data_IF_289409120025
#
_entry.id   IF_289409120025
#
_cell.length_a   1.000
_cell.length_b   1.000
_cell.length_c   1.000
_cell.angle_alpha   90.00
_cell.angle_beta   90.00
_cell.angle_gamma   90.00
#
_symmetry.space_group_name_H-M   'P 1'
#
loop_
_entity.id
_entity.type
_entity.pdbx_description
1 polymer ?
#
# COMPACT_ATOMS: atom_id res chain seq x y z
N UNK A 1 17.37 17.72 -9.50
CA UNK A 1 16.12 17.80 -8.84
C UNK A 1 14.88 17.90 -9.03
N UNK A 2 14.20 17.38 -8.51
CA UNK A 2 13.00 17.14 -9.52
C UNK A 2 12.10 17.91 -8.79
N UNK A 3 11.43 19.34 -9.18
CA UNK A 3 10.65 20.22 -9.03
C UNK A 3 8.83 19.21 -9.02
N UNK A 4 8.79 19.37 -7.17
CA UNK A 4 7.35 18.56 -7.03
C UNK A 4 6.43 20.24 -7.56
N UNK A 5 6.20 20.18 -8.47
CA UNK A 5 5.06 21.04 -9.26
C UNK A 5 3.64 20.86 -8.02
N UNK A 6 3.68 21.52 -7.14
CA UNK A 6 2.42 22.17 -5.93
C UNK A 6 1.32 22.04 -7.43
N UNK A 7 -0.07 21.19 -7.06
CA UNK A 7 -1.11 22.09 -8.52
C UNK A 7 -1.22 23.51 -8.00
N UNK A 8 -1.83 23.95 -9.24
CA UNK A 8 -2.46 25.44 -8.59
C UNK A 8 -3.94 25.04 -8.37
N UNK A 9 -4.07 25.95 -7.45
CA UNK A 9 -5.63 26.17 -6.73
C UNK A 9 -6.50 25.88 -7.71
N UNK A 10 -7.32 24.75 -8.03
CA UNK A 10 -8.45 25.01 -8.85
C UNK A 10 -8.53 24.33 -10.37
N UNK A 11 -7.48 23.71 -10.05
CA UNK A 11 -7.08 22.96 -11.09
C UNK A 11 -6.28 21.33 -10.57
N UNK A 12 -7.18 20.44 -11.65
CA UNK A 12 -6.89 19.00 -10.99
C UNK A 12 -5.74 18.71 -11.98
N UNK A 13 -4.92 17.69 -10.96
CA UNK A 13 -3.27 17.52 -11.45
C UNK A 13 -3.84 16.19 -12.48
N UNK A 14 -2.49 16.43 -13.33
CA UNK A 14 -2.57 15.27 -14.30
C UNK A 14 -2.80 13.64 -14.02
N UNK A 15 -2.29 13.43 -13.12
CA UNK A 15 -2.78 12.16 -12.62
C UNK A 15 -3.60 12.66 -11.07
N UNK A 16 -4.28 10.72 -10.91
CA UNK A 16 -5.41 11.00 -10.31
C UNK A 16 -4.69 10.97 -8.69
N UNK A 17 -5.40 10.36 -7.22
CA UNK A 17 -4.13 10.11 -6.06
C UNK A 17 -3.82 8.53 -6.73
N UNK A 18 -5.15 8.08 -7.11
CA UNK A 18 -5.56 6.51 -7.28
C UNK A 18 -4.44 6.33 -8.26
N UNK A 19 -4.32 6.86 -9.54
CA UNK A 19 -3.04 6.73 -10.76
C UNK A 19 -1.83 6.90 -9.69
N UNK A 20 -1.60 7.53 -9.23
CA UNK A 20 -0.33 7.46 -8.22
C UNK A 20 0.02 6.68 -7.67
N UNK A 21 -1.38 5.63 -7.09
CA UNK A 21 -0.78 4.62 -5.82
C UNK A 21 -0.94 3.61 -6.53
N UNK A 22 -1.49 3.45 -7.90
CA UNK A 22 -1.72 2.31 -9.10
C UNK A 22 -0.18 2.38 -9.44
N UNK A 23 1.02 3.38 -9.55
CA UNK A 23 1.84 3.64 -10.21
C UNK A 23 3.12 3.04 -9.06
N UNK A 24 2.79 2.99 -7.71
CA UNK A 24 3.97 3.13 -7.02
C UNK A 24 3.63 1.51 -6.39
N UNK A 25 2.51 1.04 -5.90
CA UNK A 25 2.33 0.39 -5.50
C UNK A 25 1.91 -1.07 -6.44
N UNK A 26 1.54 -0.59 -7.51
CA UNK A 26 1.22 -2.43 -8.66
C UNK A 26 -0.37 -2.20 -8.65
N UNK A 27 -1.32 -3.03 -9.35
CA UNK A 27 -2.59 -2.81 -9.52
C UNK A 27 -3.23 -4.30 -8.22
N UNK A 28 -4.14 -2.81 -8.18
CA UNK A 28 -4.51 -3.44 -6.56
C UNK A 28 -5.77 -4.33 -6.70
N UNK A 29 -5.93 -5.72 -6.12
CA UNK A 29 -6.72 -6.96 -6.15
C UNK A 29 -6.29 -7.97 -7.29
N UNK A 30 -5.18 -8.10 -7.54
CA UNK A 30 -4.89 -9.27 -8.93
C UNK A 30 -4.81 -10.53 -8.25
N UNK A 31 -5.95 -11.15 -8.33
CA UNK A 31 -5.86 -12.80 -8.11
C UNK A 31 -4.84 -13.15 -7.76
N UNK A 32 -4.30 -13.45 -6.52
CA UNK A 32 -3.10 -14.31 -6.31
C UNK A 32 -1.36 -13.77 -6.01
N UNK A 33 -1.97 -12.27 -6.44
CA UNK A 33 -0.97 -11.03 -6.13
C UNK A 33 -0.70 -10.71 -4.44
N UNK A 34 0.12 -10.44 -4.06
CA UNK A 34 0.27 -9.87 -2.46
C UNK A 34 -0.43 -8.43 -2.34
N UNK A 35 -1.56 -8.16 -1.29
CA UNK A 35 -2.36 -6.93 -1.27
C UNK A 35 -1.11 -5.81 -0.97
N UNK A 36 -1.51 -4.67 -2.19
CA UNK A 36 -0.51 -3.65 -1.93
C UNK A 36 -0.13 -2.85 -0.84
N UNK A 37 -1.36 -3.04 0.18
CA UNK A 37 -1.30 -2.85 1.73
C UNK A 37 -0.24 -3.30 2.09
N UNK A 38 0.80 -2.68 2.62
CA UNK A 38 1.99 -3.33 3.92
C UNK A 38 0.97 -2.63 5.21
N UNK A 39 1.63 -4.23 6.26
CA UNK A 39 1.14 -3.85 7.46
C UNK A 39 2.21 -2.27 8.39
N UNK A 40 1.87 -1.98 9.13
CA UNK A 40 2.86 -0.68 9.78
C UNK A 40 4.07 -1.87 10.75
N UNK A 41 5.35 -1.21 10.47
CA UNK A 41 6.31 -1.68 11.31
C UNK A 41 5.99 -2.43 12.75
N UNK A 42 5.15 -1.85 13.61
CA UNK A 42 4.43 -1.82 14.88
C UNK A 42 4.11 -3.05 15.08
N UNK A 43 2.90 -3.51 13.80
CA UNK A 43 2.06 -4.07 13.49
C UNK A 43 2.51 -5.74 13.27
N UNK A 44 3.43 -5.75 12.34
CA UNK A 44 4.54 -6.41 11.94
C UNK A 44 5.04 -7.16 12.86
N UNK A 45 5.67 -6.28 13.97
CA UNK A 45 6.48 -6.98 15.09
C UNK A 45 5.78 -7.35 15.98
N UNK A 46 4.43 -7.13 16.00
CA UNK A 46 3.40 -7.96 17.11
C UNK A 46 2.87 -9.36 15.99
N UNK A 47 2.15 -9.22 15.02
CA UNK A 47 2.03 -10.47 14.48
C UNK A 47 3.09 -11.02 13.95
N UNK A 48 2.07 -12.78 14.69
CA UNK A 48 3.63 -13.73 14.62
C UNK A 48 3.48 -14.02 13.10
N UNK A 49 4.99 -14.56 12.86
CA UNK A 49 4.87 -14.69 11.21
C UNK A 49 5.01 -16.36 10.98
N UNK A 50 4.54 -17.24 12.06
CA UNK A 50 3.86 -18.53 12.29
C UNK A 50 2.72 -18.69 13.06
N UNK A 51 1.94 -19.50 12.37
CA UNK A 51 0.36 -19.37 12.38
C UNK A 51 0.93 -20.50 13.84
N UNK A 52 0.61 -20.32 15.15
CA UNK A 52 0.45 -21.85 16.32
C UNK A 52 -0.43 -22.89 15.62
N UNK A 53 -0.01 -24.16 15.28
CA UNK A 53 -0.31 -25.17 15.02
C UNK A 53 -1.90 -25.20 16.01
N UNK A 54 -2.03 -24.80 17.39
CA UNK A 54 -3.24 -24.48 17.91
C UNK A 54 -3.23 -25.23 19.19
N UNK A 55 -3.30 -24.85 20.22
CA UNK A 55 -3.26 -25.78 21.40
C UNK A 55 -4.22 -27.05 21.35
N UNK A 56 -3.88 -28.30 21.07
CA UNK A 56 -4.75 -29.46 20.60
C UNK A 56 -4.94 -29.82 22.56
N UNK A 57 -6.55 -29.28 23.27
CA UNK A 57 -6.71 -30.21 24.52
C UNK A 57 -6.55 -31.25 24.92
#
# INVERSE_FOLDING_TARGET
>A
MKQTERPIKGIEPEKSEDDIQREQLGPRGVPGAPDPAKMTPQRDKKTPATVDPGHTA
#
